data_IF_439713811867
#
_entry.id   IF_439713811867
#
_cell.length_a   1.000
_cell.length_b   1.000
_cell.length_c   1.000
_cell.angle_alpha   90.00
_cell.angle_beta   90.00
_cell.angle_gamma   90.00
#
_symmetry.space_group_name_H-M   'P 1'
#
loop_
_entity.id
_entity.type
_entity.pdbx_description
1 polymer ?
#
# COMPACT_ATOMS: atom_id res chain seq x y z
N UNK A 1 17.24 2.92 31.29
CA UNK A 1 18.24 1.35 30.27
C UNK A 1 17.13 1.97 29.06
N UNK A 2 17.75 2.43 27.87
CA UNK A 2 18.04 2.91 26.55
C UNK A 2 18.49 1.94 26.16
N UNK A 3 17.70 0.87 25.54
CA UNK A 3 17.78 0.07 24.13
C UNK A 3 18.55 0.32 23.55
N UNK A 4 19.69 -0.55 22.88
CA UNK A 4 20.28 -0.43 21.22
C UNK A 4 19.10 0.19 20.51
N UNK A 5 19.32 0.88 19.41
CA UNK A 5 18.28 1.18 18.32
C UNK A 5 17.70 -0.39 17.86
N UNK A 6 18.92 -1.17 17.33
CA UNK A 6 19.02 -2.40 16.78
C UNK A 6 18.00 -3.59 17.81
N UNK A 7 18.03 -3.37 18.76
CA UNK A 7 17.10 -4.38 19.70
C UNK A 7 16.01 -3.97 20.23
N UNK A 8 15.58 -2.61 20.06
CA UNK A 8 14.29 -1.94 20.03
C UNK A 8 13.48 -1.96 18.65
N UNK A 9 13.95 -2.44 17.48
CA UNK A 9 13.24 -2.75 16.10
C UNK A 9 14.00 -4.29 15.54
N UNK A 10 14.04 -4.68 16.14
CA UNK A 10 14.34 -6.19 16.69
C UNK A 10 12.71 -6.63 17.47
N UNK A 11 12.64 -6.47 18.54
CA UNK A 11 11.52 -6.70 19.76
C UNK A 11 10.15 -5.73 19.13
N UNK A 12 10.25 -5.07 18.07
CA UNK A 12 8.96 -5.02 17.30
C UNK A 12 8.84 -5.44 16.05
N UNK A 13 9.77 -5.89 15.34
CA UNK A 13 9.26 -6.76 14.21
C UNK A 13 8.88 -8.09 15.27
N UNK A 14 9.26 -8.53 16.00
CA UNK A 14 8.79 -9.40 16.59
C UNK A 14 7.43 -9.68 17.07
N UNK A 15 7.10 -8.45 17.78
CA UNK A 15 5.60 -8.15 18.28
C UNK A 15 4.98 -7.85 17.25
N UNK A 16 5.35 -7.47 16.21
CA UNK A 16 4.45 -7.26 14.52
C UNK A 16 4.23 -8.75 14.02
N UNK A 17 5.33 -9.46 14.17
CA UNK A 17 5.40 -10.98 13.58
C UNK A 17 4.21 -11.54 14.33
N UNK A 18 4.19 -11.56 15.94
CA UNK A 18 3.41 -12.47 15.97
C UNK A 18 2.11 -11.60 15.88
N UNK A 19 1.96 -10.69 16.21
CA UNK A 19 0.49 -9.52 16.16
C UNK A 19 -0.20 -10.78 14.38
N UNK A 20 0.43 -10.28 13.56
CA UNK A 20 0.29 -10.70 12.26
C UNK A 20 -0.26 -11.83 12.13
N UNK A 21 0.60 -12.91 12.74
CA UNK A 21 0.09 -14.16 12.51
C UNK A 21 -1.27 -14.45 13.87
N UNK A 22 -1.39 -14.05 14.63
CA UNK A 22 -3.17 -14.03 15.30
C UNK A 22 -4.23 -13.41 14.29
N UNK A 23 -3.75 -12.29 13.77
CA UNK A 23 -4.88 -11.79 12.57
C UNK A 23 -5.18 -13.11 11.91
N UNK A 24 -3.99 -13.59 11.27
CA UNK A 24 -4.52 -14.23 9.73
C UNK A 24 -4.87 -14.98 10.86
N UNK A 25 -4.76 -15.73 11.51
CA UNK A 25 -5.42 -17.17 12.24
C UNK A 25 -6.78 -16.64 12.48
N UNK A 26 -7.34 -15.41 12.72
CA UNK A 26 -8.81 -15.24 12.98
C UNK A 26 -9.10 -15.08 11.86
N UNK A 27 -8.54 -14.20 10.78
CA UNK A 27 -9.32 -13.85 9.60
C UNK A 27 -9.32 -14.93 9.16
N UNK A 28 -8.57 -16.48 8.57
CA UNK A 28 -8.87 -17.67 8.24
C UNK A 28 -9.88 -18.64 8.88
N UNK A 29 -9.89 -18.40 10.56
CA UNK A 29 -10.80 -18.95 11.01
C UNK A 29 -12.56 -18.40 10.77
N UNK A 30 -12.51 -17.16 10.46
CA UNK A 30 -14.01 -16.22 10.39
C UNK A 30 -14.39 -16.09 9.07
N UNK A 31 -15.47 -16.47 8.59
CA UNK A 31 -15.82 -16.40 7.61
C UNK A 31 -17.87 -16.49 7.31
N UNK A 32 -18.58 -16.82 6.60
CA UNK A 32 -19.90 -17.43 6.47
C UNK A 32 -20.39 -18.39 7.30
N UNK A 33 -19.07 -19.45 7.43
CA UNK A 33 -19.20 -20.19 8.46
C UNK A 33 -17.79 -20.47 9.60
N UNK A 34 -18.00 -20.65 10.96
CA UNK A 34 -16.96 -20.26 11.63
C UNK A 34 -16.30 -21.80 11.28
N UNK A 35 -15.03 -21.92 11.23
CA UNK A 35 -13.95 -23.16 11.10
C UNK A 35 -13.06 -23.32 12.32
N UNK A 36 -14.01 -24.52 13.15
CA UNK A 36 -12.51 -24.61 14.35
C UNK A 36 -11.05 -25.19 13.60
N UNK A 37 -10.13 -24.43 15.06
CA UNK A 37 -8.83 -24.20 14.13
C UNK A 37 -8.23 -25.93 13.84
N UNK A 38 -8.80 -26.93 14.26
CA UNK A 38 -8.47 -27.84 14.05
C UNK A 38 -8.76 -28.82 12.67
N UNK A 39 -10.24 -28.02 12.35
CA UNK A 39 -10.48 -28.45 10.86
C UNK A 39 -10.11 -27.53 9.74
N UNK A 40 -9.26 -26.30 10.68
CA UNK A 40 -8.94 -24.85 9.58
C UNK A 40 -7.21 -25.89 8.99
N UNK A 41 -6.47 -26.37 9.96
CA UNK A 41 -5.22 -26.61 10.21
C UNK A 41 -5.59 -28.23 8.85
N UNK A 42 -6.15 -28.64 9.18
CA UNK A 42 -6.96 -29.74 8.42
C UNK A 42 -7.02 -29.60 6.48
N UNK A 43 -7.68 -28.56 7.13
CA UNK A 43 -8.20 -28.30 5.87
C UNK A 43 -7.21 -27.85 4.54
N UNK A 44 -6.56 -26.92 5.46
CA UNK A 44 -4.93 -26.37 4.83
C UNK A 44 -3.70 -26.89 4.45
N UNK A 45 -3.83 -28.28 4.82
CA UNK A 45 -3.24 -29.77 4.34
C UNK A 45 -4.14 -30.29 3.39
N UNK A 46 -5.03 -30.05 2.74
CA UNK A 46 -5.90 -31.06 2.19
C UNK A 46 -6.52 -31.80 2.29
N UNK A 47 -6.98 -32.47 3.65
CA UNK A 47 -7.57 -33.13 4.27
C UNK A 47 -9.18 -32.51 4.76
N UNK A 48 -9.79 -33.09 5.07
CA UNK A 48 -11.49 -32.56 5.64
C UNK A 48 -12.25 -32.68 4.63
N UNK A 49 -13.40 -31.95 4.93
CA UNK A 49 -14.16 -31.92 3.85
C UNK A 49 -14.12 -31.38 3.21
N UNK A 50 -14.62 -31.43 1.79
CA UNK A 50 -14.30 -31.26 0.80
C UNK A 50 -14.58 -29.53 0.34
N UNK A 51 -15.75 -29.01 0.80
CA UNK A 51 -16.22 -27.86 0.84
C UNK A 51 -15.41 -27.25 1.66
N UNK A 52 -14.88 -27.52 3.03
CA UNK A 52 -14.30 -26.80 4.21
C UNK A 52 -12.96 -26.40 3.23
N UNK A 53 -12.32 -27.43 2.55
CA UNK A 53 -10.97 -27.37 1.88
C UNK A 53 -10.88 -26.63 0.96
N UNK A 54 -11.92 -26.15 -0.20
CA UNK A 54 -12.11 -25.55 -1.19
C UNK A 54 -12.41 -24.18 -0.45
N UNK A 55 -13.55 -23.98 0.63
CA UNK A 55 -13.78 -22.51 1.47
C UNK A 55 -12.26 -21.84 1.87
N UNK A 56 -11.16 -22.63 2.48
CA UNK A 56 -10.02 -22.38 3.01
C UNK A 56 -9.38 -21.96 1.97
N UNK A 57 -9.13 -22.74 1.38
CA UNK A 57 -7.41 -22.87 0.24
C UNK A 57 -7.96 -21.65 -1.09
N UNK A 58 -9.17 -22.06 -1.75
CA UNK A 58 -9.16 -20.85 -2.84
C UNK A 58 -9.70 -19.90 -2.24
N UNK A 59 -10.73 -19.53 -1.27
CA UNK A 59 -11.30 -18.44 -1.00
C UNK A 59 -10.76 -17.66 -0.05
N UNK A 60 -10.29 -18.63 0.96
CA UNK A 60 -10.01 -17.38 2.51
C UNK A 60 -8.39 -16.99 2.77
N UNK A 61 -7.40 -18.63 1.71
CA UNK A 61 -6.35 -18.35 1.71
C UNK A 61 -5.22 -17.36 0.83
N UNK A 62 -6.05 -17.10 -0.17
CA UNK A 62 -5.71 -16.19 -1.64
C UNK A 62 -6.18 -14.93 -1.21
N UNK A 63 -7.64 -14.72 -0.56
CA UNK A 63 -7.61 -13.17 0.21
C UNK A 63 -6.71 -12.48 1.55
N UNK A 64 -5.94 -13.71 2.31
CA UNK A 64 -5.51 -13.51 3.13
C UNK A 64 -4.27 -13.32 2.47
N UNK A 65 -3.83 -14.11 2.12
CA UNK A 65 -2.42 -13.63 1.52
C UNK A 65 -2.41 -11.95 0.59
N UNK A 66 -3.52 -12.13 -0.18
CA UNK A 66 -3.45 -11.13 -0.81
C UNK A 66 -3.46 -9.88 0.25
N UNK A 67 -4.03 -9.72 1.09
CA UNK A 67 -4.40 -8.59 2.25
C UNK A 67 -3.00 -8.28 3.05
N UNK A 68 -2.06 -9.53 2.93
CA UNK A 68 -0.83 -9.26 3.61
C UNK A 68 -0.02 -8.91 2.57
N UNK A 69 0.02 -8.91 1.84
CA UNK A 69 1.09 -8.49 0.23
C UNK A 69 0.71 -6.76 -0.12
N UNK A 70 -0.62 -6.58 -0.34
CA UNK A 70 -1.06 -5.32 -0.56
C UNK A 70 -0.78 -4.02 0.86
N UNK A 71 -1.04 -4.85 1.81
CA UNK A 71 -0.58 -4.33 3.18
C UNK A 71 0.68 -3.94 2.92
N UNK A 72 1.69 -4.96 3.16
CA UNK A 72 3.00 -4.89 3.31
C UNK A 72 3.36 -3.89 2.13
N UNK A 73 2.78 -4.02 0.69
CA UNK A 73 3.37 -3.38 -0.06
C UNK A 73 3.46 -1.78 0.19
N UNK A 74 2.13 -1.18 0.92
CA UNK A 74 1.58 0.15 1.03
C UNK A 74 2.80 0.07 2.18
N UNK A 75 2.85 -0.30 3.20
CA UNK A 75 3.32 0.00 4.20
C UNK A 75 4.61 0.40 3.80
N UNK A 76 5.24 -0.51 2.92
CA UNK A 76 6.60 -0.28 3.00
C UNK A 76 6.79 1.10 1.88
N UNK A 77 5.36 1.31 0.92
CA UNK A 77 6.00 2.37 -0.19
C UNK A 77 5.65 3.42 1.06
N UNK A 78 4.77 3.49 1.73
CA UNK A 78 4.50 5.09 2.37
C UNK A 78 6.01 4.98 3.38
N UNK A 79 6.17 4.13 3.91
CA UNK A 79 7.69 4.29 4.79
C UNK A 79 8.95 4.78 4.47
N UNK A 80 8.92 4.36 2.76
CA UNK A 80 10.01 5.29 1.74
C UNK A 80 9.70 6.18 1.72
N UNK A 81 8.60 6.99 0.83
CA UNK A 81 8.35 7.81 0.56
C UNK A 81 8.15 9.38 1.79
N UNK A 82 8.39 8.44 2.71
CA UNK A 82 8.25 9.38 4.12
C UNK A 82 10.09 9.51 4.15
N UNK A 83 10.94 8.24 4.17
CA UNK A 83 11.89 8.62 4.58
C UNK A 83 12.79 9.41 3.33
N UNK A 84 12.55 9.61 2.67
CA UNK A 84 13.57 10.24 1.22
C UNK A 84 13.05 11.43 1.13
N UNK A 85 11.50 11.72 1.19
CA UNK A 85 11.07 13.51 1.08
C UNK A 85 10.93 14.12 2.44
N UNK A 86 11.59 13.41 3.27
CA UNK A 86 11.56 14.01 4.57
C UNK A 86 10.42 14.28 5.37
N UNK A 87 9.10 13.82 5.05
CA UNK A 87 7.95 14.03 5.26
C UNK A 87 7.29 13.39 5.81
N UNK A 88 6.44 13.41 6.70
CA UNK A 88 6.02 11.92 7.63
C UNK A 88 4.44 12.36 7.19
N UNK A 89 4.10 13.48 6.03
CA UNK A 89 2.55 13.21 5.72
C UNK A 89 2.88 12.59 3.84
N UNK A 90 4.11 12.03 3.80
CA UNK A 90 4.74 11.83 2.28
C UNK A 90 3.84 10.71 2.35
N UNK A 91 3.36 10.20 0.88
CA UNK A 91 3.02 9.05 0.49
C UNK A 91 3.31 8.37 -1.05
N UNK A 92 3.08 7.58 -1.50
CA UNK A 92 3.09 6.99 -2.62
C UNK A 92 1.99 7.95 -3.37
N UNK A 93 0.56 8.16 -2.86
CA UNK A 93 -0.54 8.90 -3.59
C UNK A 93 -0.11 10.26 -3.56
N UNK A 94 0.56 11.63 -3.31
CA UNK A 94 1.09 12.24 -3.70
C UNK A 94 1.85 12.45 -4.78
N UNK A 95 3.09 11.20 -5.38
CA UNK A 95 3.16 10.96 -6.61
C UNK A 95 2.04 10.00 -7.70
N UNK A 96 0.78 10.96 -7.86
CA UNK A 96 -0.24 10.02 -8.48
C UNK A 96 -0.41 8.53 -9.07
N UNK A 97 0.12 7.79 -7.91
CA UNK A 97 0.29 7.01 -8.58
C UNK A 97 -1.42 6.10 -8.26
N UNK A 98 -2.12 6.24 -7.20
CA UNK A 98 -3.48 6.08 -7.12
C UNK A 98 -4.48 6.85 -8.15
N UNK A 99 -4.23 8.08 -8.11
CA UNK A 99 -4.91 8.61 -9.36
C UNK A 99 -4.97 7.93 -10.69
N UNK A 100 -3.35 8.03 -11.08
CA UNK A 100 -3.43 7.34 -12.86
C UNK A 100 -3.44 5.87 -13.06
N UNK A 101 -3.74 5.03 -11.61
CA UNK A 101 -3.97 4.09 -11.74
C UNK A 101 -5.65 3.45 -11.90
N UNK A 102 -6.29 4.89 -11.11
CA UNK A 102 -8.04 4.84 -11.14
C UNK A 102 -8.09 5.13 -12.90
N UNK A 103 -7.65 6.60 -13.35
CA UNK A 103 -7.74 6.91 -14.33
C UNK A 103 -7.75 5.61 -15.85
N UNK A 104 -6.88 4.90 -15.71
CA UNK A 104 -6.35 3.73 -16.36
C UNK A 104 -7.59 2.67 -16.33
N UNK A 105 -7.74 2.42 -15.04
CA UNK A 105 -8.74 1.20 -14.28
C UNK A 105 -10.14 1.18 -14.91
N UNK A 106 -10.82 2.91 -14.55
CA UNK A 106 -11.93 3.34 -15.60
C UNK A 106 -12.13 3.02 -16.66
N UNK A 107 -11.00 3.87 -17.62
CA UNK A 107 -10.58 4.20 -18.66
C UNK A 107 -11.00 2.80 -19.60
N UNK A 108 -10.32 1.52 -19.21
CA UNK A 108 -10.55 0.30 -19.67
C UNK A 108 -12.14 -0.18 -19.42
N UNK A 109 -12.46 -0.07 -18.37
CA UNK A 109 -13.78 -0.10 -17.97
C UNK A 109 -14.79 0.65 -18.95
N UNK A 110 -14.44 1.52 -18.84
CA UNK A 110 -15.85 2.73 -19.60
C UNK A 110 -15.54 2.54 -21.63
N UNK A 111 -14.25 2.22 -21.93
CA UNK A 111 -14.11 1.80 -23.36
C UNK A 111 -14.33 -0.38 -23.37
N UNK A 112 -14.48 -1.04 -22.29
CA UNK A 112 -15.03 -2.16 -22.53
C UNK A 112 -16.79 -2.22 -22.51
N UNK A 113 -17.24 -1.28 -22.23
CA UNK A 113 -18.28 -1.10 -21.81
C UNK A 113 -19.25 -0.44 -23.32
N UNK A 114 -18.36 0.44 -23.82
CA UNK A 114 -18.90 0.65 -25.27
C UNK A 114 -18.26 -0.23 -26.20
N UNK A 115 -18.04 -1.95 -25.99
CA UNK A 115 -17.51 -2.66 -26.74
C UNK A 115 -16.14 -2.44 -28.11
N UNK A 116 -15.53 -1.62 -27.27
CA UNK A 116 -14.15 -0.96 -28.05
C UNK A 116 -13.08 -2.33 -27.42
N UNK A 117 -11.88 -1.89 -28.55
CA UNK A 117 -10.74 -3.64 -28.74
C UNK A 117 -10.31 -3.29 -27.38
N UNK A 118 -9.72 -1.92 -26.73
CA UNK A 118 -9.48 -1.70 -25.23
C UNK A 118 -9.27 -2.63 -24.05
N UNK A 119 -11.23 -2.91 -24.06
CA UNK A 119 -12.12 -3.68 -23.06
C UNK A 119 -10.89 -4.86 -22.63
N UNK A 120 -10.26 -5.75 -23.72
CA UNK A 120 -9.89 -6.77 -23.48
C UNK A 120 -8.75 -6.55 -22.46
N UNK A 121 -8.08 -5.50 -22.23
CA UNK A 121 -6.99 -5.58 -21.24
C UNK A 121 -7.33 -5.85 -19.94
N UNK A 122 -6.72 -6.46 -19.03
CA UNK A 122 -7.12 -7.28 -17.44
C UNK A 122 -7.00 -5.53 -16.94
N UNK A 123 -7.97 -5.28 -15.74
CA UNK A 123 -8.02 -3.80 -14.88
C UNK A 123 -6.96 -3.75 -14.48
N UNK A 124 -6.03 -4.72 -13.52
CA UNK A 124 -5.29 -4.28 -12.80
C UNK A 124 -3.61 -4.41 -13.63
N UNK A 125 -3.32 -4.84 -15.00
CA UNK A 125 -2.64 -4.56 -16.15
C UNK A 125 -3.00 -2.67 -16.08
N UNK A 126 -4.09 -2.29 -16.55
CA UNK A 126 -4.25 -1.15 -16.85
C UNK A 126 -4.17 -0.17 -15.50
N UNK A 127 -4.21 -0.80 -14.50
CA UNK A 127 -4.27 0.08 -13.02
C UNK A 127 -2.67 0.22 -13.02
N UNK A 128 -1.54 -0.65 -12.96
CA UNK A 128 -0.61 -0.88 -12.67
C UNK A 128 0.19 0.13 -13.82
N UNK A 129 0.30 0.23 -15.14
CA UNK A 129 0.57 0.51 -16.00
C UNK A 129 0.41 2.26 -16.04
N UNK A 130 -0.81 2.42 -15.33
CA UNK A 130 -1.34 3.83 -15.02
C UNK A 130 -0.60 4.46 -14.00
N UNK A 131 -0.80 4.03 -13.22
CA UNK A 131 0.01 4.22 -11.34
C UNK A 131 1.55 4.50 -11.77
N UNK A 132 2.37 3.94 -12.83
CA UNK A 132 3.51 4.13 -13.53
C UNK A 132 3.54 5.63 -14.14
N UNK A 133 2.70 5.97 -15.13
CA UNK A 133 2.31 6.37 -16.26
C UNK A 133 2.61 8.12 -15.11
N UNK A 134 1.34 8.04 -14.62
CA UNK A 134 1.15 9.07 -13.57
C UNK A 134 2.73 9.41 -12.74
N UNK A 135 3.31 8.41 -12.22
CA UNK A 135 4.10 8.98 -11.35
C UNK A 135 5.52 8.82 -12.56
N UNK A 136 5.63 9.02 -13.49
CA UNK A 136 7.20 9.35 -14.61
C UNK A 136 6.59 10.09 -15.03
N UNK A 137 5.30 10.74 -15.07
CA UNK A 137 4.98 12.44 -15.63
C UNK A 137 4.85 13.17 -14.63
N UNK A 138 4.54 12.71 -13.56
CA UNK A 138 5.09 13.27 -12.29
C UNK A 138 6.42 13.79 -11.88
N UNK A 139 7.33 13.03 -12.02
CA UNK A 139 9.05 12.98 -11.99
C UNK A 139 9.16 13.73 -13.41
N UNK A 140 8.61 13.94 -14.49
CA UNK A 140 8.94 14.09 -15.69
C UNK A 140 8.36 15.91 -15.58
N UNK A 141 7.70 16.40 -14.95
CA UNK A 141 7.29 17.66 -14.88
C UNK A 141 8.06 18.23 -13.33
N UNK A 142 8.54 17.65 -12.51
CA UNK A 142 9.38 18.01 -11.54
C UNK A 142 10.76 18.40 -11.49
N UNK A 143 11.30 17.40 -12.55
CA UNK A 143 12.61 17.81 -13.10
C UNK A 143 13.05 18.47 -13.39
N UNK A 144 12.04 19.80 -14.08
CA UNK A 144 12.32 21.07 -14.71
C UNK A 144 12.03 22.45 -13.47
N UNK A 145 11.62 21.89 -12.47
CA UNK A 145 11.46 22.74 -10.99
C UNK A 145 12.36 22.46 -9.95
N UNK A 146 13.45 21.76 -10.66
CA UNK A 146 14.82 21.42 -9.81
C UNK A 146 15.03 20.65 -8.79
N UNK A 147 14.43 19.60 -8.89
CA UNK A 147 13.52 18.47 -7.77
C UNK A 147 13.51 18.77 -6.73
N UNK A 148 12.86 19.86 -6.37
CA UNK A 148 12.97 20.38 -4.72
C UNK A 148 11.62 19.28 -4.15
N UNK A 149 11.59 18.96 -3.12
CA UNK A 149 10.31 17.99 -2.63
C UNK A 149 9.30 18.71 -2.43
N UNK A 150 9.17 19.73 -2.58
CA UNK A 150 8.04 21.34 -2.29
C UNK A 150 7.24 21.29 -3.80
N UNK A 151 8.13 21.32 -4.57
CA UNK A 151 7.78 21.31 -6.22
C UNK A 151 6.87 20.06 -6.49
N UNK A 152 7.77 18.99 -6.13
CA UNK A 152 7.24 17.65 -6.76
C UNK A 152 5.34 17.54 -5.98
N UNK A 153 5.76 17.79 -4.80
CA UNK A 153 3.73 17.80 -3.86
C UNK A 153 3.33 18.46 -4.86
N UNK A 154 3.75 19.96 -4.73
CA UNK A 154 2.35 20.50 -5.47
C UNK A 154 2.07 19.95 -6.77
N UNK A 155 3.17 19.67 -7.95
CA UNK A 155 3.05 18.57 -9.33
C UNK A 155 2.24 17.65 -8.91
N UNK A 156 2.54 17.02 -7.80
CA UNK A 156 1.61 15.34 -7.76
C UNK A 156 0.38 16.01 -7.52
N UNK A 157 -0.06 16.77 -6.61
CA UNK A 157 -1.25 17.35 -6.22
C UNK A 157 -2.31 17.87 -7.32
N UNK A 158 -1.38 18.73 -8.12
CA UNK A 158 -2.31 19.35 -9.49
C UNK A 158 -2.99 18.17 -10.22
N UNK A 159 -1.87 17.25 -10.74
CA UNK A 159 -1.86 16.25 -11.32
C UNK A 159 -2.82 14.96 -11.04
N UNK A 160 -2.75 14.63 -9.97
CA UNK A 160 -3.36 13.86 -9.11
C UNK A 160 -5.03 14.42 -8.94
N UNK A 161 -5.43 15.48 -8.87
CA UNK A 161 -6.44 16.33 -9.37
C UNK A 161 -6.96 16.20 -10.54
N UNK A 162 -6.39 16.50 -11.73
CA UNK A 162 -6.63 16.71 -12.77
C UNK A 162 -7.19 15.22 -13.41
N UNK A 163 -6.43 14.20 -12.90
CA UNK A 163 -6.44 12.85 -13.18
C UNK A 163 -8.07 12.51 -12.67
N UNK A 164 -8.22 12.91 -11.42
CA UNK A 164 -9.40 12.34 -10.47
C UNK A 164 -10.34 13.29 -11.57
N UNK A 165 -10.42 14.27 -11.99
CA UNK A 165 -11.45 14.94 -12.85
C UNK A 165 -12.10 13.84 -13.90
N UNK A 166 -10.59 13.57 -14.61
CA UNK A 166 -10.95 12.74 -15.98
C UNK A 166 -11.75 11.50 -15.40
N UNK A 167 -11.53 10.68 -14.47
CA UNK A 167 -11.93 9.65 -13.58
C UNK A 167 -13.27 9.85 -13.65
N UNK A 168 -13.96 10.71 -12.90
CA UNK A 168 -15.04 11.70 -12.92
C UNK A 168 -16.16 11.72 -14.10
N UNK A 169 -15.55 12.14 -15.29
CA UNK A 169 -15.92 12.45 -16.42
C UNK A 169 -15.92 10.97 -17.10
N UNK A 170 -15.43 9.92 -16.56
CA UNK A 170 -15.16 8.65 -17.79
C UNK A 170 -16.56 8.04 -16.81
N UNK A 171 -16.73 7.95 -16.15
CA UNK A 171 -17.87 7.37 -14.91
C UNK A 171 -19.37 8.05 -15.83
N UNK A 172 -19.43 9.57 -15.93
CA UNK A 172 -20.76 9.94 -16.35
C UNK A 172 -21.19 9.57 -17.71
N UNK A 173 -19.84 9.00 -18.63
CA UNK A 173 -19.72 8.02 -20.01
C UNK A 173 -20.25 6.78 -19.93
N UNK A 174 -20.80 6.24 -18.55
CA UNK A 174 -20.69 4.37 -18.53
C UNK A 174 -22.54 4.53 -18.31
N UNK A 175 -23.09 3.23 -18.16
CA UNK A 175 -24.39 2.74 -18.04
C UNK A 175 -23.78 2.69 -16.57
N UNK A 176 -25.36 2.64 -15.75
CA UNK A 176 -25.31 2.59 -14.26
C UNK A 176 -24.66 1.79 -13.96
N UNK A 177 -24.93 0.49 -14.25
CA UNK A 177 -23.92 -0.95 -14.11
C UNK A 177 -22.36 -1.11 -14.20
N UNK A 178 -22.04 -0.41 -14.96
CA UNK A 178 -20.28 -0.18 -15.02
C UNK A 178 -20.04 1.08 -14.23
N UNK A 179 -20.19 2.24 -14.19
CA UNK A 179 -20.10 3.12 -12.86
C UNK A 179 -20.28 2.71 -11.37
N UNK A 180 -21.39 1.70 -11.14
CA UNK A 180 -21.49 1.11 -10.11
C UNK A 180 -19.98 0.03 -10.00
N UNK A 181 -19.54 -0.58 -10.97
CA UNK A 181 -18.86 -1.54 -11.05
C UNK A 181 -17.11 -0.66 -10.50
N UNK A 182 -16.92 0.16 -11.63
CA UNK A 182 -15.55 1.17 -11.77
C UNK A 182 -15.67 1.59 -10.30
N UNK A 183 -16.78 2.51 -9.76
CA UNK A 183 -16.98 3.11 -8.24
C UNK A 183 -17.01 2.23 -7.19
N UNK A 184 -17.11 1.09 -6.80
CA UNK A 184 -16.85 -0.20 -6.50
C UNK A 184 -15.30 -0.68 -6.45
N UNK A 185 -14.85 -0.39 -8.00
CA UNK A 185 -13.03 -0.59 -7.71
C UNK A 185 -12.44 0.58 -7.32
N UNK A 186 -13.14 1.67 -7.14
CA UNK A 186 -12.44 2.65 -6.75
C UNK A 186 -12.37 3.01 -5.35
N UNK A 187 -13.49 2.29 -4.60
CA UNK A 187 -13.17 1.90 -3.03
C UNK A 187 -11.99 1.63 -2.86
N UNK A 188 -11.73 0.56 -3.07
CA UNK A 188 -10.29 -0.07 -2.66
C UNK A 188 -11.02 -1.56 -2.12
N UNK A 189 -10.88 -3.29 -2.52
CA UNK A 189 -11.24 -4.44 -2.12
C UNK A 189 -10.77 -4.98 -2.71
N UNK A 190 -11.04 -6.07 -1.63
CA UNK A 190 -10.40 -7.31 -1.67
C UNK A 190 -11.25 -8.35 -1.64
N UNK A 191 -12.50 -8.13 -2.12
CA UNK A 191 -13.54 -8.89 -2.09
C UNK A 191 -13.41 -9.89 -3.84
N UNK A 192 -13.81 -10.32 -3.59
CA UNK A 192 -13.77 -11.82 -4.56
C UNK A 192 -12.37 -11.92 -5.59
N UNK A 193 -11.48 -11.52 -4.87
CA UNK A 193 -10.24 -11.90 -5.37
C UNK A 193 -9.73 -13.13 -5.02
N UNK A 194 -9.11 -14.26 -5.93
CA UNK A 194 -8.77 -15.33 -5.85
C UNK A 194 -6.55 -15.18 -6.02
N UNK A 195 -6.44 -16.69 -6.37
CA UNK A 195 -5.06 -16.72 -6.45
C UNK A 195 -4.65 -16.00 -8.11
N UNK A 196 -5.25 -15.34 -8.93
CA UNK A 196 -4.98 -15.03 -9.92
C UNK A 196 -4.34 -13.37 -9.78
N UNK A 197 -5.04 -12.84 -8.57
CA UNK A 197 -4.87 -11.70 -8.22
C UNK A 197 -3.73 -11.56 -7.09
N UNK A 198 -3.63 -12.82 -6.45
CA UNK A 198 -2.32 -12.67 -5.22
C UNK A 198 -1.48 -12.76 -5.75
N UNK A 199 -1.16 -14.12 -6.72
CA UNK A 199 0.61 -14.24 -6.92
C UNK A 199 0.93 -13.54 -7.97
N UNK A 200 0.47 -12.74 -8.72
CA UNK A 200 1.10 -11.60 -9.44
C UNK A 200 2.17 -10.44 -8.74
N UNK A 201 1.15 -10.11 -7.40
CA UNK A 201 1.69 -8.80 -6.55
C UNK A 201 2.33 -9.61 -5.87
N UNK A 202 2.00 -10.74 -5.29
CA UNK A 202 3.15 -11.48 -4.62
C UNK A 202 4.34 -11.43 -4.97
N UNK A 203 4.76 -11.98 -6.25
CA UNK A 203 5.86 -12.15 -7.09
C UNK A 203 6.26 -10.44 -7.35
N UNK A 204 5.32 -9.86 -7.46
CA UNK A 204 6.32 -8.61 -7.79
C UNK A 204 6.86 -7.80 -6.55
N UNK A 205 6.13 -8.23 -5.67
CA UNK A 205 6.33 -7.63 -4.19
C UNK A 205 7.89 -8.23 -3.69
N UNK A 206 7.75 -9.56 -4.08
CA UNK A 206 8.84 -10.64 -3.75
C UNK A 206 10.35 -9.92 -4.31
N UNK A 207 9.99 -9.42 -5.28
CA UNK A 207 11.07 -9.02 -6.40
C UNK A 207 11.57 -7.10 -6.07
N UNK A 208 10.85 -6.78 -5.51
CA UNK A 208 11.02 -5.35 -5.09
C UNK A 208 11.77 -5.10 -3.85
N UNK A 209 11.15 -5.41 -2.75
CA UNK A 209 11.56 -5.87 -1.46
C UNK A 209 12.90 -5.81 -1.19
N UNK A 210 13.20 -7.04 -1.59
CA UNK A 210 15.19 -7.61 -2.03
C UNK A 210 15.59 -6.11 -2.36
N UNK A 211 15.46 -5.51 -3.01
CA UNK A 211 15.70 -4.04 -3.82
C UNK A 211 16.27 -3.02 -2.78
N UNK A 212 14.67 -3.26 -2.03
CA UNK A 212 14.34 -1.88 -0.95
C UNK A 212 15.63 -1.74 -0.02
N UNK A 213 15.81 -3.31 0.67
CA UNK A 213 16.69 -4.02 1.20
C UNK A 213 18.21 -3.79 1.20
N UNK A 214 18.39 -3.44 -0.11
CA UNK A 214 20.26 -3.27 -0.43
C UNK A 214 20.01 -1.98 -0.06
N UNK A 215 19.19 -1.24 -0.89
CA UNK A 215 19.46 -0.04 -1.11
C UNK A 215 19.00 0.96 0.31
N UNK A 216 18.75 -0.05 1.22
CA UNK A 216 18.44 0.14 2.84
C UNK A 216 19.34 0.55 3.03
N UNK A 217 20.71 -0.01 2.90
CA UNK A 217 22.35 0.23 3.49
C UNK A 217 23.14 1.86 2.77
N UNK A 218 22.55 2.20 1.96
CA UNK A 218 22.86 3.47 1.07
C UNK A 218 22.33 4.26 1.65
N UNK A 219 20.63 4.11 2.06
CA UNK A 219 19.89 5.28 2.53
C UNK A 219 20.18 5.59 3.80
N UNK A 220 21.04 5.02 4.32
CA UNK A 220 21.13 5.52 5.97
C UNK A 220 22.49 6.59 5.57
N UNK A 221 23.30 6.73 4.50
CA UNK A 221 23.88 7.16 4.29
C UNK A 221 23.07 8.70 3.57
N UNK A 222 22.03 8.74 3.22
CA UNK A 222 21.21 9.99 3.22
C UNK A 222 20.58 11.09 4.25
N UNK A 223 21.24 10.65 5.23
CA UNK A 223 21.16 11.51 7.15
C UNK A 223 21.71 12.63 6.58
N UNK A 224 22.87 12.14 6.02
CA UNK A 224 24.19 13.41 5.99
C UNK A 224 24.26 14.34 4.34
N UNK A 225 24.62 15.15 4.44
CA UNK A 225 25.03 16.30 3.37
C UNK A 225 25.18 15.49 2.10
N UNK A 226 25.08 15.75 0.97
CA UNK A 226 24.91 15.20 -0.25
C UNK A 226 26.68 15.45 -0.56
N UNK A 227 27.46 16.30 -0.40
CA UNK A 227 28.83 16.71 -0.57
C UNK A 227 29.64 15.29 0.24
N UNK A 228 29.20 15.25 1.79
CA UNK A 228 29.90 14.06 2.48
C UNK A 228 29.59 11.90 1.81
N UNK A 229 28.52 12.83 1.16
CA UNK A 229 27.83 11.27 0.67
C UNK A 229 28.68 10.49 -0.96
N UNK A 230 29.15 11.90 -1.23
CA UNK A 230 29.48 11.56 -2.35
C UNK A 230 30.90 11.70 -2.21
N UNK A 231 32.18 12.18 -1.43
CA UNK A 231 33.21 11.53 -0.61
C UNK A 231 33.06 9.95 -0.28
N UNK A 232 32.02 9.66 0.06
CA UNK A 232 32.19 7.82 0.31
C UNK A 232 31.36 6.86 -1.00
N UNK A 233 31.52 8.02 -2.18
CA UNK A 233 31.28 7.17 -3.30
C UNK A 233 29.71 6.84 -3.54
N UNK A 234 29.06 7.34 -2.61
CA UNK A 234 27.40 7.25 -2.80
C UNK A 234 26.55 8.43 -3.71
N UNK A 235 26.16 8.09 -4.67
CA UNK A 235 24.72 8.87 -5.25
C UNK A 235 23.99 8.86 -4.63
N UNK A 236 23.84 9.90 -3.73
CA UNK A 236 22.42 10.22 -2.83
C UNK A 236 21.22 10.50 -3.86
N UNK A 237 21.43 10.92 -5.03
CA UNK A 237 20.71 11.65 -5.85
C UNK A 237 19.94 10.05 -6.59
N UNK A 238 20.88 9.14 -7.10
CA UNK A 238 20.39 8.30 -7.39
C UNK A 238 19.92 7.12 -6.59
N UNK A 239 20.07 7.30 -5.50
CA UNK A 239 19.78 6.48 -3.99
C UNK A 239 18.33 6.74 -3.96
N UNK A 240 17.79 8.02 -3.73
CA UNK A 240 16.81 8.31 -3.70
C UNK A 240 15.94 8.36 -4.63
N UNK A 241 15.96 8.58 -5.99
CA UNK A 241 15.62 8.29 -6.90
C UNK A 241 15.09 7.08 -7.11
N UNK A 242 16.24 5.96 -7.30
CA UNK A 242 15.92 4.46 -6.68
C UNK A 242 14.49 3.67 -5.66
N UNK A 243 15.00 4.41 -4.62
CA UNK A 243 14.23 3.82 -3.53
C UNK A 243 12.34 4.56 -3.84
N UNK A 244 12.47 5.81 -4.51
CA UNK A 244 11.04 6.36 -5.00
C UNK A 244 10.55 5.46 -6.16
N UNK A 245 11.16 5.05 -6.96
CA UNK A 245 11.02 4.23 -7.84
C UNK A 245 10.37 3.19 -7.58
N UNK A 246 11.45 2.58 -6.15
CA UNK A 246 10.51 1.02 -5.53
C UNK A 246 9.18 1.67 -4.74
N UNK A 247 9.11 2.85 -4.19
CA UNK A 247 8.33 3.05 -3.17
C UNK A 247 6.81 2.78 -4.39
N UNK A 248 6.78 3.41 -5.52
CA UNK A 248 5.60 3.77 -6.93
C UNK A 248 5.43 2.29 -7.12
N UNK A 249 6.56 1.22 -7.57
CA UNK A 249 6.54 0.23 -7.96
C UNK A 249 5.09 -0.54 -6.53
N UNK A 250 5.82 -0.53 -5.44
CA UNK A 250 5.27 -1.28 -4.75
C UNK A 250 3.38 -0.82 -3.96
N UNK A 251 3.47 0.58 -4.34
CA UNK A 251 2.20 1.06 -4.61
C UNK A 251 1.59 1.11 -5.54
N UNK A 252 1.69 0.94 -6.93
CA UNK A 252 1.11 0.85 -8.58
C UNK A 252 0.48 -1.40 -8.25
N UNK A 253 1.55 -2.14 -7.82
CA UNK A 253 1.62 -3.44 -7.46
C UNK A 253 0.53 -3.72 -6.67
N UNK A 254 -0.10 -2.87 -5.44
CA UNK A 254 -0.99 -3.11 -4.89
C UNK A 254 -2.39 -2.36 -4.97
N UNK A 255 -2.04 -1.21 -5.57
CA UNK A 255 -3.80 -0.79 -6.02
C UNK A 255 -4.02 -1.65 -7.31
N UNK A 256 -2.95 -2.25 -8.36
CA UNK A 256 -3.81 -3.01 -9.17
C UNK A 256 -4.22 -4.09 -8.61
N UNK A 257 -4.23 -4.97 -7.67
CA UNK A 257 -5.20 -5.68 -7.48
C UNK A 257 -6.13 -5.51 -6.47
N UNK A 258 -6.22 -4.23 -5.21
CA UNK A 258 -6.93 -3.93 -4.29
C UNK A 258 -7.46 -2.84 -4.60
N UNK A 259 -7.44 -2.24 -6.01
CA UNK A 259 -8.19 -0.64 -6.20
C UNK A 259 -7.01 0.40 -4.80
N UNK A 260 -7.50 1.95 -5.00
CA UNK A 260 -6.90 2.08 -4.34
C UNK A 260 -7.33 2.13 -2.75
N UNK A 261 -6.73 1.92 -1.73
CA UNK A 261 -6.67 1.65 -0.09
C UNK A 261 -5.78 3.36 0.28
N UNK A 262 -6.35 3.80 0.70
CA UNK A 262 -6.10 5.39 1.54
C UNK A 262 -5.94 4.83 2.54
N UNK A 263 -4.89 5.81 3.22
CA UNK A 263 -4.25 5.69 4.41
C UNK A 263 -3.08 4.91 4.96
N UNK A 264 -3.25 3.41 4.41
CA UNK A 264 -1.92 2.68 5.31
C UNK A 264 -0.92 2.90 5.01
N UNK A 265 -0.71 3.53 3.33
CA UNK A 265 0.97 3.46 3.24
C UNK A 265 1.40 5.20 4.31
N UNK A 266 0.38 5.93 4.62
CA UNK A 266 0.82 7.10 5.41
C UNK A 266 0.74 6.95 6.95
N UNK A 267 -0.25 6.13 7.44
CA UNK A 267 -0.41 5.36 8.75
C UNK A 267 1.16 4.79 8.86
N UNK A 268 1.33 3.47 8.39
CA UNK A 268 2.14 2.70 8.68
C UNK A 268 3.37 2.86 8.78
N UNK A 269 4.00 3.84 8.57
CA UNK A 269 5.33 4.23 8.35
C UNK A 269 5.12 5.04 9.79
N UNK A 270 4.56 5.84 10.50
CA UNK A 270 4.51 6.33 11.53
C UNK A 270 4.38 5.61 12.61
N UNK A 271 3.24 4.55 12.93
CA UNK A 271 3.16 3.41 13.96
C UNK A 271 4.60 2.22 13.58
N UNK A 272 4.94 2.24 12.48
CA UNK A 272 6.54 1.68 12.74
C UNK A 272 7.85 2.27 13.34
N UNK A 273 7.45 4.00 13.47
CA UNK A 273 8.66 4.73 13.60
C UNK A 273 8.80 4.76 15.45
N UNK A 274 7.32 5.13 15.30
CA UNK A 274 6.93 4.92 16.91
C UNK A 274 6.67 3.87 17.74
N UNK A 275 6.83 2.76 17.74
CA UNK A 275 6.58 1.03 17.62
C UNK A 275 7.73 0.81 17.98
N UNK A 276 9.01 0.90 17.01
CA UNK A 276 10.49 0.71 17.60
C UNK A 276 11.26 2.36 17.84
N UNK A 277 10.52 3.14 18.56
CA UNK A 277 11.34 4.17 19.02
C UNK A 277 12.80 4.45 18.69
N UNK A 278 12.52 4.74 16.72
CA UNK A 278 13.61 5.17 16.14
C UNK A 278 13.72 6.39 15.43
N UNK A 279 14.55 7.04 15.07
CA UNK A 279 13.96 7.85 14.13
C UNK A 279 13.58 8.28 12.80
N UNK A 280 14.42 7.39 12.16
CA UNK A 280 13.97 6.86 10.79
C UNK A 280 13.13 5.64 10.86
N UNK A 281 12.31 5.13 9.40
CA UNK A 281 11.42 4.48 9.50
C UNK A 281 11.72 2.96 9.10
N UNK A 282 11.89 2.10 9.91
CA UNK A 282 12.50 0.68 9.74
C UNK A 282 11.19 -0.08 8.87
N UNK A 283 11.67 -0.17 6.96
CA UNK A 283 10.55 -0.25 5.71
C UNK A 283 10.14 -1.81 6.54
N UNK A 284 10.54 -2.56 6.64
CA UNK A 284 9.80 -4.15 6.88
C UNK A 284 8.85 -3.68 8.32
N UNK A 285 9.40 -2.97 9.17
CA UNK A 285 8.23 -3.46 10.07
C UNK A 285 7.64 -2.45 10.13
N UNK A 286 7.05 -1.37 8.69
CA UNK A 286 6.50 -0.28 8.22
C UNK A 286 5.51 -1.53 7.44
N UNK A 287 5.72 -2.13 6.52
CA UNK A 287 5.24 -3.36 5.91
C UNK A 287 4.31 -4.52 7.07
N UNK A 288 4.80 -4.99 8.13
CA UNK A 288 4.18 -5.42 8.79
C UNK A 288 2.72 -4.93 9.46
N UNK A 289 3.09 -3.18 9.77
CA UNK A 289 1.85 -2.77 10.07
C UNK A 289 1.05 -2.80 8.97
N UNK A 290 1.33 -2.49 7.92
CA UNK A 290 0.60 -2.23 6.99
C UNK A 290 0.08 -3.79 6.68
N UNK A 291 0.20 -4.28 6.74
CA UNK A 291 -0.25 -5.98 6.67
C UNK A 291 -1.40 -5.91 7.84
N UNK A 292 -1.27 -5.67 9.07
CA UNK A 292 -2.21 -5.83 10.39
C UNK A 292 -3.41 -4.93 9.98
N UNK A 293 -2.87 -3.58 9.37
CA UNK A 293 -4.08 -2.75 8.88
C UNK A 293 -4.81 -3.27 8.30
N UNK A 294 -4.32 -3.95 6.69
CA UNK A 294 -5.16 -4.23 5.92
C UNK A 294 -6.18 -5.71 6.04
N UNK A 295 -5.34 -6.74 6.63
CA UNK A 295 -5.96 -7.71 6.73
C UNK A 295 -6.68 -7.58 8.50
N UNK A 296 -7.07 -6.60 9.41
CA UNK A 296 -7.40 -6.27 10.70
C UNK A 296 -8.98 -5.70 9.56
N UNK A 297 -8.98 -4.48 8.85
CA UNK A 297 -9.62 -3.83 8.19
C UNK A 297 -10.61 -4.86 7.04
N UNK A 298 -9.93 -6.02 6.31
CA UNK A 298 -10.74 -6.77 5.51
C UNK A 298 -11.33 -7.67 5.95
N UNK A 299 -10.75 -8.37 7.82
CA UNK A 299 -11.49 -9.10 8.83
C UNK A 299 -12.70 -8.32 9.07
N UNK A 300 -12.36 -6.91 9.55
CA UNK A 300 -13.56 -6.61 10.44
C UNK A 300 -14.60 -6.15 8.97
N UNK A 301 -14.27 -6.20 7.65
CA UNK A 301 -15.63 -5.66 6.95
C UNK A 301 -16.29 -6.29 6.94
N UNK A 302 -16.01 -7.91 6.87
CA UNK A 302 -16.39 -9.15 6.85
C UNK A 302 -17.64 -9.71 7.84
N UNK A 303 -17.31 -9.28 8.90
CA UNK A 303 -17.82 -9.82 10.29
C UNK A 303 -18.29 -8.87 10.95
N UNK A 304 -18.13 -7.46 11.01
CA UNK A 304 -18.31 -6.61 12.21
C UNK A 304 -19.92 -5.71 11.32
N UNK A 305 -20.12 -5.28 10.41
CA UNK A 305 -21.43 -5.54 9.57
C UNK A 305 -21.87 -5.89 8.60
N UNK A 306 -23.16 -5.99 8.84
CA UNK A 306 -24.23 -6.41 8.17
C UNK A 306 -23.96 -6.55 6.33
N UNK A 307 -23.52 -5.31 5.97
CA UNK A 307 -23.19 -5.23 4.38
C UNK A 307 -21.47 -5.23 4.78
N UNK A 308 -20.87 -6.14 3.71
CA UNK A 308 -19.60 -5.92 3.55
C UNK A 308 -19.56 -4.74 2.72
N UNK A 309 -18.08 -4.10 3.56
CA UNK A 309 -17.75 -2.84 3.02
C UNK A 309 -16.52 -2.98 2.60
N UNK A 310 -16.05 -1.83 1.16
CA UNK A 310 -14.61 -2.01 0.84
C UNK A 310 -14.22 -1.49 2.03
N UNK A 311 -12.39 -2.36 1.90
CA UNK A 311 -11.58 -2.17 2.94
C UNK A 311 -11.08 -0.89 2.99
N UNK A 312 -10.93 -0.08 1.61
CA UNK A 312 -10.55 0.96 1.55
C UNK A 312 -11.60 2.66 2.28
N UNK A 313 -12.77 1.96 2.66
CA UNK A 313 -13.45 2.83 3.22
C UNK A 313 -13.03 2.49 4.98
N UNK A 314 -12.78 1.26 5.50
CA UNK A 314 -12.50 1.21 6.44
C UNK A 314 -10.64 1.66 7.39
N UNK A 315 -10.31 1.86 6.16
CA UNK A 315 -8.78 1.89 6.68
C UNK A 315 -8.94 3.56 6.57
N UNK A 316 -9.49 4.01 5.58
CA UNK A 316 -10.00 5.50 5.39
C UNK A 316 -10.56 6.15 6.91
N UNK A 317 -11.77 5.80 7.87
CA UNK A 317 -12.75 6.21 8.81
C UNK A 317 -11.64 5.74 9.83
N UNK A 318 -10.28 4.96 9.55
CA UNK A 318 -9.23 5.21 11.05
C UNK A 318 -8.24 5.76 10.46
N UNK A 319 -7.77 5.65 9.47
CA UNK A 319 -6.81 6.49 9.12
C UNK A 319 -6.65 8.29 8.94
N UNK A 320 -8.08 8.73 8.83
CA UNK A 320 -8.23 9.88 8.87
C UNK A 320 -8.58 10.93 10.33
N UNK A 321 -8.97 10.32 11.48
CA UNK A 321 -8.55 10.61 12.69
C UNK A 321 -7.24 10.20 13.49
N UNK A 322 -6.29 9.59 12.81
CA UNK A 322 -5.42 8.95 13.49
C UNK A 322 -4.25 10.13 13.02
N UNK A 323 -4.92 10.83 11.36
CA UNK A 323 -3.52 11.65 11.08
C UNK A 323 -4.01 13.40 11.68
N UNK A 324 -5.45 13.65 11.86
CA UNK A 324 -5.61 14.88 12.65
C UNK A 324 -5.09 14.68 13.92
N UNK A 325 -5.30 13.51 14.85
CA UNK A 325 -4.51 13.50 15.75
C UNK A 325 -3.13 13.51 15.96
N UNK A 326 -2.24 13.11 15.08
CA UNK A 326 -0.67 13.47 14.54
C UNK A 326 -0.26 14.63 13.97
N UNK A 327 -1.48 15.83 13.34
CA UNK A 327 -0.92 17.22 13.05
C UNK A 327 -1.34 17.82 14.36
N UNK A 328 -2.47 17.71 15.28
CA UNK A 328 -2.59 17.93 16.41
C UNK A 328 -1.59 17.91 17.61
N UNK A 329 -0.73 16.91 17.61
CA UNK A 329 0.50 16.85 18.74
C UNK A 329 1.59 18.23 18.35
N UNK A 330 1.98 19.38 19.36
CA UNK A 330 2.95 19.91 19.36
C UNK A 330 4.07 19.08 19.07
N UNK A 331 5.01 19.35 18.16
CA UNK A 331 6.86 18.94 18.23
C UNK A 331 6.79 19.68 19.66
N UNK A 332 6.96 18.34 20.27
CA UNK A 332 7.60 18.61 21.71
C UNK A 332 8.68 18.55 21.22
N UNK A 333 9.55 19.75 21.18
CA UNK A 333 10.91 20.40 21.50
C UNK A 333 12.30 20.05 20.75
N UNK A 334 12.27 20.70 19.82
CA UNK A 334 13.82 21.50 19.11
C UNK A 334 13.65 22.83 19.54
N UNK A 335 13.61 22.79 21.02
CA UNK A 335 14.50 24.21 21.61
C UNK A 335 15.28 24.02 22.40
N UNK A 336 16.48 25.04 22.33
CA UNK A 336 17.38 25.01 23.07
C UNK A 336 18.66 23.78 22.64
N UNK A 337 19.10 24.11 21.99
CA UNK A 337 21.24 24.28 22.07
C UNK A 337 21.03 24.29 21.12
#
# INVERSE_FOLDING_TARGET
>A
MRLKPRASVARAIAIAVVALLVVAAVAMSVGDRATNPAELLRALFGSGDENVVYAVREVRLPRVVLALVVGAAFGIAGGISQGVLRNPLASPDVLGVSAGASVAAVGVMAIGALGGPIGVVPIPVAALLGGFGAAALIAALGFGAGFRGRSLLLVGIALSTALTGITQYLLTRMDVSGAQSAASWLTGSLNARGWDDALPVLIGVAVVVPIVLILGHSARALIFEDDLTKNWGINGSAVRVALLVCSVALAALATSAGGPIGFVALVSGQVARRAARVADIPPLLAGLVGAIIVLVADTASRTVFPVQLPVGVLTAIVGAPYLLYLLQRPRRGRGAL
#
